data_IF_202867242226
#
_entry.id   IF_202867242226
#
_cell.length_a   1.000
_cell.length_b   1.000
_cell.length_c   1.000
_cell.angle_alpha   90.00
_cell.angle_beta   90.00
_cell.angle_gamma   90.00
#
_symmetry.space_group_name_H-M   'P 1'
#
loop_
_entity.id
_entity.type
_entity.pdbx_description
1 polymer ?
#
# COMPACT_ATOMS: atom_id res chain seq x y z
N UNK A 1 7.11 -15.36 -13.20
CA UNK A 1 7.75 -15.83 -11.32
C UNK A 1 6.03 -14.70 -10.71
N UNK A 2 4.85 -15.60 -10.39
CA UNK A 2 3.80 -15.39 -9.62
C UNK A 2 3.82 -14.80 -8.44
N UNK A 3 3.34 -14.04 -7.79
CA UNK A 3 3.00 -13.64 -6.87
C UNK A 3 1.55 -14.04 -6.53
N UNK A 4 1.08 -14.51 -5.56
CA UNK A 4 0.04 -14.50 -5.12
C UNK A 4 -0.46 -13.35 -4.19
N UNK A 5 -1.90 -12.59 -4.32
CA UNK A 5 -2.20 -11.63 -3.64
C UNK A 5 -3.41 -12.47 -2.67
N UNK A 6 -3.31 -13.31 -1.36
CA UNK A 6 -4.44 -13.86 -0.55
C UNK A 6 -5.67 -12.92 -0.14
N UNK A 7 -6.74 -12.97 -0.22
CA UNK A 7 -7.62 -12.60 0.01
C UNK A 7 -7.80 -12.53 1.50
N UNK A 8 -7.92 -10.76 2.10
CA UNK A 8 -8.05 -10.40 3.48
C UNK A 8 -9.23 -10.73 3.94
N UNK A 9 -9.09 -11.03 5.56
CA UNK A 9 -10.53 -10.79 6.34
C UNK A 9 -10.62 -9.56 6.91
N UNK A 10 -9.87 -8.72 6.65
CA UNK A 10 -10.71 -7.37 6.84
C UNK A 10 -11.19 -6.34 5.92
N UNK A 11 -11.77 -5.48 6.10
CA UNK A 11 -12.72 -3.73 5.11
C UNK A 11 -11.42 -3.55 4.21
N UNK A 12 -9.81 -3.68 4.44
CA UNK A 12 -9.12 -3.16 3.58
C UNK A 12 -8.48 -4.35 2.73
N UNK A 13 -9.20 -5.28 2.29
CA UNK A 13 -8.82 -6.38 1.56
C UNK A 13 -8.59 -6.14 0.28
N UNK A 14 -7.10 -6.10 -0.26
CA UNK A 14 -6.62 -5.86 -1.27
C UNK A 14 -7.28 -6.44 -2.59
N UNK A 15 -7.45 -7.64 -2.65
CA UNK A 15 -8.35 -8.28 -3.58
C UNK A 15 -9.83 -7.94 -3.96
N UNK A 16 -10.24 -7.64 -3.04
CA UNK A 16 -11.77 -6.75 -2.73
C UNK A 16 -11.74 -5.38 -3.56
N UNK A 17 -10.95 -4.35 -3.17
CA UNK A 17 -10.51 -3.35 -3.35
C UNK A 17 -10.11 -3.39 -4.51
N UNK A 18 -9.40 -3.91 -5.39
CA UNK A 18 -9.29 -4.31 -6.90
C UNK A 18 -10.54 -4.84 -7.76
N UNK A 19 -10.89 -5.67 -7.44
CA UNK A 19 -12.65 -6.09 -7.94
C UNK A 19 -13.40 -5.14 -7.90
N UNK A 20 -13.71 -4.21 -6.84
CA UNK A 20 -14.43 -3.18 -7.16
C UNK A 20 -14.06 -2.24 -8.01
N UNK A 21 -12.75 -1.64 -7.72
CA UNK A 21 -12.33 -1.11 -8.62
C UNK A 21 -12.61 -1.26 -10.14
N UNK A 22 -12.16 -2.74 -10.31
CA UNK A 22 -12.20 -3.48 -11.58
C UNK A 22 -13.62 -2.93 -12.17
N UNK A 23 -14.77 -3.26 -11.42
CA UNK A 23 -16.28 -3.32 -11.95
C UNK A 23 -16.57 -2.07 -11.72
N UNK A 24 -16.06 -0.93 -10.91
CA UNK A 24 -16.48 0.55 -11.47
C UNK A 24 -16.04 1.10 -12.30
N UNK A 25 -14.58 0.71 -13.20
CA UNK A 25 -13.90 1.53 -14.07
C UNK A 25 -14.40 0.39 -15.64
N UNK A 26 -14.97 -0.74 -15.51
CA UNK A 26 -15.34 -1.21 -16.50
C UNK A 26 -13.86 -1.39 -17.55
N UNK A 27 -12.89 -1.75 -16.64
CA UNK A 27 -10.95 -2.36 -17.43
C UNK A 27 -11.15 -3.67 -18.05
N UNK A 28 -11.46 -3.66 -19.32
CA UNK A 28 -11.38 -4.89 -19.91
C UNK A 28 -9.67 -4.80 -20.55
N UNK A 29 -9.22 -3.54 -20.56
CA UNK A 29 -7.61 -4.07 -21.31
C UNK A 29 -6.90 -2.87 -20.98
N UNK A 30 -5.40 -2.66 -21.06
CA UNK A 30 -5.07 -1.25 -20.79
C UNK A 30 -4.42 -1.28 -19.45
N UNK A 31 -4.25 0.01 -19.04
CA UNK A 31 -3.71 -0.14 -17.57
C UNK A 31 -4.89 -0.21 -16.66
N UNK A 32 -4.22 -0.54 -15.33
CA UNK A 32 -5.29 -1.15 -14.54
C UNK A 32 -5.70 0.08 -13.80
N UNK A 33 -4.56 0.51 -13.39
CA UNK A 33 -5.02 1.96 -12.55
C UNK A 33 -4.76 2.98 -13.21
N UNK A 34 -5.90 3.70 -13.45
CA UNK A 34 -5.97 4.56 -14.76
C UNK A 34 -6.02 6.30 -14.04
N UNK A 35 -5.53 7.28 -14.68
CA UNK A 35 -5.63 8.79 -14.35
C UNK A 35 -7.20 8.77 -13.66
N UNK A 36 -7.15 9.74 -12.71
CA UNK A 36 -8.35 10.22 -11.87
C UNK A 36 -8.53 11.85 -11.86
N UNK A 37 -9.25 12.51 -12.41
CA UNK A 37 -9.78 13.55 -12.31
C UNK A 37 -10.73 13.46 -11.18
N UNK A 38 -10.84 14.46 -9.93
CA UNK A 38 -11.63 14.49 -9.30
C UNK A 38 -12.51 15.42 -9.58
N UNK A 39 -13.95 15.30 -9.20
CA UNK A 39 -15.06 15.92 -9.15
C UNK A 39 -14.57 17.65 -8.93
N UNK A 40 -14.92 18.86 -10.05
CA UNK A 40 -14.76 19.57 -9.31
C UNK A 40 -16.50 19.71 -8.07
N UNK A 41 -15.48 20.79 -6.85
CA UNK A 41 -16.83 21.47 -6.18
C UNK A 41 -18.18 21.37 -6.57
N UNK A 42 -18.90 21.04 -5.90
CA UNK A 42 -20.18 21.29 -6.28
C UNK A 42 -21.31 22.48 -5.96
N UNK A 43 -21.99 23.26 -6.49
CA UNK A 43 -22.77 24.09 -6.04
C UNK A 43 -23.95 23.61 -4.38
N UNK A 44 -23.81 24.39 -3.61
CA UNK A 44 -24.98 24.13 -2.74
C UNK A 44 -26.46 23.91 -3.73
N UNK A 45 -27.16 22.35 -2.94
CA UNK A 45 -27.95 22.13 -3.61
C UNK A 45 -27.95 21.04 -4.86
N UNK A 46 -26.45 21.30 -5.46
CA UNK A 46 -26.14 20.37 -6.54
C UNK A 46 -25.70 18.29 -5.99
N UNK A 47 -26.17 17.80 -6.73
CA UNK A 47 -24.98 16.30 -6.60
C UNK A 47 -23.78 16.69 -6.85
N UNK A 48 -22.91 15.72 -6.57
CA UNK A 48 -21.53 15.75 -6.86
C UNK A 48 -21.43 15.18 -7.84
N UNK A 49 -20.70 15.42 -8.62
CA UNK A 49 -20.43 14.79 -10.10
C UNK A 49 -19.49 13.82 -10.02
N UNK A 50 -19.44 12.49 -10.67
CA UNK A 50 -18.58 11.61 -9.94
C UNK A 50 -17.00 11.88 -11.09
N UNK A 51 -16.22 11.50 -10.35
CA UNK A 51 -14.80 11.53 -10.86
C UNK A 51 -14.22 10.96 -12.37
N UNK A 52 -13.90 12.07 -13.24
CA UNK A 52 -13.59 10.98 -14.47
C UNK A 52 -12.07 10.71 -14.27
N UNK A 53 -12.81 9.19 -14.82
CA UNK A 53 -11.61 8.14 -14.84
C UNK A 53 -10.64 8.50 -16.78
N UNK A 54 -9.65 8.20 -17.21
CA UNK A 54 -8.78 8.21 -18.17
C UNK A 54 -8.91 7.07 -18.87
N UNK A 55 -7.62 7.28 -19.84
CA UNK A 55 -7.54 5.65 -20.37
C UNK A 55 -6.20 5.32 -20.12
N UNK A 56 -5.05 6.97 -19.68
CA UNK A 56 -3.96 6.55 -19.51
C UNK A 56 -3.59 6.20 -17.76
N UNK A 57 -2.66 5.54 -18.10
CA UNK A 57 -2.04 4.96 -16.99
C UNK A 57 -1.85 6.60 -15.17
N UNK A 58 -2.01 6.02 -14.09
CA UNK A 58 -1.93 6.41 -13.41
C UNK A 58 -0.17 7.13 -12.95
N UNK A 59 0.09 7.97 -12.89
CA UNK A 59 1.70 8.13 -12.44
C UNK A 59 1.86 7.69 -11.03
N UNK A 60 3.15 8.14 -11.12
CA UNK A 60 3.87 7.21 -9.60
C UNK A 60 3.63 8.85 -8.94
N UNK A 61 3.82 9.91 -9.35
CA UNK A 61 3.30 11.16 -8.47
C UNK A 61 1.85 11.31 -7.82
N UNK A 62 1.16 10.81 -8.83
CA UNK A 62 -0.08 10.71 -7.89
C UNK A 62 -0.55 9.45 -7.45
N UNK A 63 0.18 8.44 -7.34
CA UNK A 63 -0.20 7.22 -6.51
C UNK A 63 0.97 8.06 -4.91
N UNK A 64 2.01 8.29 -5.25
CA UNK A 64 2.38 8.86 -3.89
C UNK A 64 1.40 10.08 -3.05
N UNK A 65 1.15 11.16 -3.95
CA UNK A 65 -0.28 12.07 -3.73
C UNK A 65 -0.82 11.47 -2.72
N UNK A 66 -2.10 10.45 -3.16
CA UNK A 66 -2.89 9.22 -2.69
C UNK A 66 -2.28 8.69 -1.72
N UNK A 67 -1.34 8.51 -1.64
CA UNK A 67 -1.01 7.73 -0.22
C UNK A 67 -0.79 8.66 1.12
N UNK A 68 -0.20 9.99 0.59
CA UNK A 68 -0.24 11.13 1.65
C UNK A 68 -1.28 11.52 2.00
N UNK A 69 -2.15 11.77 0.99
CA UNK A 69 -3.43 12.20 1.48
C UNK A 69 -4.52 11.04 2.56
N UNK A 70 -4.60 9.82 2.08
CA UNK A 70 -4.67 8.54 3.09
C UNK A 70 -4.10 8.33 4.29
N UNK A 71 -2.60 8.45 4.41
CA UNK A 71 -2.12 8.92 5.72
C UNK A 71 -2.54 9.99 6.73
N UNK A 72 -2.59 11.40 5.64
CA UNK A 72 -3.06 11.86 6.55
C UNK A 72 -4.52 11.98 6.71
N UNK A 73 -5.38 11.83 6.15
CA UNK A 73 -6.59 11.45 6.66
C UNK A 73 -6.72 10.03 7.69
N UNK A 74 -6.25 9.61 7.67
CA UNK A 74 -5.78 8.30 8.75
C UNK A 74 -5.07 9.07 10.27
N UNK A 75 -4.70 10.31 10.18
CA UNK A 75 -3.91 10.77 11.23
C UNK A 75 -2.91 10.43 11.81
N UNK A 76 -1.75 9.30 10.24
CA UNK A 76 -0.32 9.25 10.65
C UNK A 76 0.61 10.86 10.08
N UNK A 77 1.20 10.74 10.97
CA UNK A 77 2.51 11.74 10.79
C UNK A 77 4.07 11.56 9.83
N UNK A 78 4.24 12.22 9.05
CA UNK A 78 5.29 11.85 8.14
C UNK A 78 5.68 11.98 6.16
N UNK A 79 6.45 11.77 5.83
CA UNK A 79 6.04 11.87 4.32
C UNK A 79 6.65 10.12 4.21
N UNK A 80 5.13 10.27 3.72
CA UNK A 80 4.66 8.60 3.25
C UNK A 80 4.80 8.14 1.67
N UNK A 81 5.33 7.36 1.51
CA UNK A 81 5.66 7.11 -0.31
C UNK A 81 4.79 5.65 -0.32
N UNK A 82 4.97 5.50 -1.76
CA UNK A 82 5.02 3.77 -1.91
C UNK A 82 6.30 2.74 -1.46
N UNK A 83 7.19 3.52 -1.37
CA UNK A 83 8.75 2.80 -0.44
C UNK A 83 8.28 2.56 0.85
N UNK A 84 7.59 3.48 1.68
CA UNK A 84 6.87 2.62 2.73
C UNK A 84 6.11 2.37 3.39
N UNK A 85 4.91 1.91 2.31
CA UNK A 85 4.18 1.09 2.34
C UNK A 85 5.05 -0.14 2.30
N UNK A 86 6.07 -0.94 1.21
CA UNK A 86 6.97 -1.50 1.02
C UNK A 86 7.28 -1.84 2.29
N UNK A 87 8.08 -0.80 2.44
CA UNK A 87 9.17 -1.28 4.00
C UNK A 87 7.82 -1.38 5.48
N UNK A 88 6.67 -0.48 5.56
CA UNK A 88 5.40 -1.43 6.60
C UNK A 88 5.39 -2.67 6.55
N UNK A 89 5.15 -3.47 5.14
CA UNK A 89 4.75 -4.49 4.66
C UNK A 89 5.92 -5.93 5.39
N UNK A 90 7.12 -5.66 4.97
CA UNK A 90 8.14 -6.29 5.53
C UNK A 90 8.44 -6.58 6.87
N UNK A 91 8.21 -5.17 6.99
CA UNK A 91 8.11 -5.24 8.81
C UNK A 91 6.88 -5.93 9.52
N UNK A 92 5.77 -5.67 8.71
CA UNK A 92 5.38 -6.59 9.36
C UNK A 92 4.77 -7.77 9.57
N UNK A 93 5.35 -8.67 8.37
CA UNK A 93 5.60 -10.02 8.26
C UNK A 93 6.49 -10.21 8.92
N UNK A 94 8.07 -9.42 9.27
CA UNK A 94 8.42 -10.39 10.01
C UNK A 94 8.93 -10.28 11.67
N UNK A 95 7.50 -9.52 11.88
CA UNK A 95 6.61 -9.32 13.24
C UNK A 95 5.22 -10.95 13.25
N UNK A 96 5.08 -10.76 12.52
CA UNK A 96 4.21 -12.26 12.03
C UNK A 96 5.50 -13.91 12.39
N UNK A 97 6.71 -12.75 11.97
CA UNK A 97 7.38 -14.29 11.95
C UNK A 97 7.77 -14.98 10.41
N UNK A 98 7.35 -14.40 9.42
CA UNK A 98 8.18 -14.99 8.38
C UNK A 98 9.48 -14.82 8.60
N UNK A 99 10.14 -15.76 7.49
CA UNK A 99 11.47 -15.92 7.45
C UNK A 99 11.99 -14.61 6.02
N UNK A 100 12.76 -14.57 6.39
CA UNK A 100 14.21 -13.57 5.87
C UNK A 100 13.59 -13.84 4.05
N UNK A 101 13.96 -14.84 3.61
CA UNK A 101 13.72 -15.43 2.37
C UNK A 101 12.49 -15.59 2.15
N UNK A 102 11.34 -15.44 2.32
CA UNK A 102 10.24 -15.18 2.25
C UNK A 102 9.93 -14.12 2.05
N UNK A 103 10.40 -12.91 3.26
CA UNK A 103 9.76 -11.88 2.88
C UNK A 103 10.66 -11.04 1.63
N UNK A 104 11.97 -11.42 1.44
CA UNK A 104 12.60 -11.42 0.42
C UNK A 104 11.97 -11.76 -1.07
N UNK A 105 11.04 -13.19 -1.36
CA UNK A 105 10.54 -13.46 -2.41
C UNK A 105 9.39 -12.66 -2.74
N UNK A 106 8.58 -12.20 -1.19
CA UNK A 106 7.00 -11.51 -1.56
C UNK A 106 7.24 -9.76 -1.86
N UNK A 107 9.02 -9.62 -1.49
CA UNK A 107 9.27 -8.05 -1.57
C UNK A 107 9.67 -8.10 -2.70
N UNK A 108 10.11 -8.96 -3.29
CA UNK A 108 11.21 -9.20 -4.83
C UNK A 108 12.80 -8.28 -4.75
N UNK A 109 13.34 -8.44 -3.48
CA UNK A 109 14.39 -7.70 -3.43
C UNK A 109 15.13 -8.37 -3.73
N UNK A 110 16.37 -7.86 -4.31
CA UNK A 110 17.69 -8.55 -5.28
C UNK A 110 18.83 -9.38 -3.82
N UNK A 111 18.64 -8.15 -2.97
CA UNK A 111 19.47 -8.44 -1.80
C UNK A 111 18.86 -9.00 -0.45
N UNK A 112 19.76 -9.70 0.10
CA UNK A 112 18.86 -10.13 1.50
C UNK A 112 19.31 -9.13 2.48
N UNK A 113 20.05 -8.14 2.34
CA UNK A 113 20.67 -7.33 3.09
C UNK A 113 19.48 -6.15 3.75
N UNK A 114 19.01 -5.97 2.58
CA UNK A 114 18.18 -4.97 2.33
C UNK A 114 16.99 -5.64 3.53
N UNK A 115 16.60 -6.36 2.97
CA UNK A 115 15.37 -7.24 3.71
C UNK A 115 15.62 -7.11 5.42
N UNK A 116 17.25 -7.51 5.47
CA UNK A 116 17.53 -7.68 6.84
C UNK A 116 17.84 -6.36 8.04
N UNK A 117 18.07 -5.14 6.77
CA UNK A 117 17.80 -4.01 7.88
C UNK A 117 16.07 -3.72 8.21
N UNK A 118 15.39 -4.09 7.59
CA UNK A 118 13.83 -3.62 7.73
C UNK A 118 13.29 -4.50 9.33
N UNK A 119 13.98 -5.47 9.58
CA UNK A 119 13.56 -6.32 10.08
C UNK A 119 14.57 -6.40 11.59
N UNK A 120 15.68 -6.19 11.41
CA UNK A 120 16.51 -5.16 12.39
C UNK A 120 15.63 -4.11 13.08
N UNK A 121 15.35 -3.14 12.05
CA UNK A 121 14.25 -1.76 12.67
C UNK A 121 12.82 -2.60 13.45
N UNK A 122 12.47 -3.36 12.92
CA UNK A 122 11.32 -4.05 13.81
C UNK A 122 11.82 -4.41 14.79
N UNK A 123 12.74 -5.32 15.31
CA UNK A 123 12.77 -6.36 16.28
C UNK A 123 13.67 -5.28 18.05
N UNK A 124 14.30 -4.26 17.16
CA UNK A 124 14.70 -3.25 18.24
C UNK A 124 14.43 -2.91 19.40
N UNK A 125 12.63 -2.70 18.78
CA UNK A 125 11.80 -2.62 19.96
C UNK A 125 10.87 -3.99 20.47
N UNK A 126 11.08 -4.77 20.34
CA UNK A 126 10.45 -6.21 20.73
C UNK A 126 11.46 -7.24 21.29
N UNK A 127 12.47 -7.37 20.92
CA UNK A 127 13.42 -8.27 21.18
C UNK A 127 15.21 -7.45 21.70
N UNK A 128 14.52 -6.51 22.37
CA UNK A 128 15.90 -5.92 23.23
C UNK A 128 16.24 -6.82 24.34
N UNK A 129 17.75 -7.15 24.50
CA UNK A 129 17.88 -8.35 25.70
C UNK A 129 17.77 -7.71 27.18
N UNK A 130 17.49 -6.23 27.23
CA UNK A 130 17.47 -6.00 28.49
C UNK A 130 16.10 -6.09 28.66
N UNK A 131 15.41 -6.21 28.19
CA UNK A 131 13.22 -6.46 28.49
C UNK A 131 13.06 -7.09 29.48
N UNK A 132 14.08 -8.65 29.42
CA UNK A 132 14.05 -9.70 30.63
C UNK A 132 15.13 -9.40 31.59
N UNK A 133 15.81 -8.63 32.02
CA UNK A 133 16.69 -8.16 32.83
C UNK A 133 16.92 -6.76 33.19
N UNK A 134 15.87 -5.77 32.82
CA UNK A 134 15.36 -4.45 33.52
C UNK A 134 13.98 -3.90 33.34
#
# INVERSE_FOLDING_TARGET
MLIGIPRGITRNCPVRAYEAWIKTVGIEAGPVFRRIWLAPVSRPGEPPAPPKIGSVALSDRSVADIIRKRCGAAGLEGDFSGHSLRRGAISTGAKDGYDLLELKRFSRHRSLQIVETYIDEASIKERHPGKSRF
#
